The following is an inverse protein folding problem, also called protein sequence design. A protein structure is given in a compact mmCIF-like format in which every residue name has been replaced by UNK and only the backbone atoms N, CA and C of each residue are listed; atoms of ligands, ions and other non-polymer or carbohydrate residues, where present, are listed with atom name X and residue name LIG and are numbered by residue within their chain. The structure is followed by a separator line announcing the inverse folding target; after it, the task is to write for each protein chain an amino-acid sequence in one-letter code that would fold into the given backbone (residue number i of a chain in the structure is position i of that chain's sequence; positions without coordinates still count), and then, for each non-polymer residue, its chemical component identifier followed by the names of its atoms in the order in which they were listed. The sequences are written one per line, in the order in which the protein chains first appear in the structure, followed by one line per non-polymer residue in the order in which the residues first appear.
data_IF_678953823351
#
_entry.id   IF_678953823351
#
_cell.length_a   1.000
_cell.length_b   1.000
_cell.length_c   1.000
_cell.angle_alpha   90.00
_cell.angle_beta   90.00
_cell.angle_gamma   90.00
#
_symmetry.space_group_name_H-M   'P 1'
#
loop_
_entity.id
_entity.type
_entity.pdbx_description
1 polymer ?
#
# COMPACT_ATOMS: atom_id res chain seq x y z
N UNK A 1 19.01 17.04 14.21
CA UNK A 1 18.16 17.25 12.72
C UNK A 1 18.12 16.12 11.94
N UNK A 2 17.09 15.54 11.50
CA UNK A 2 16.67 13.70 11.08
C UNK A 2 17.28 14.12 9.59
N UNK A 3 18.44 13.08 9.37
CA UNK A 3 18.88 13.04 8.32
C UNK A 3 18.41 12.44 7.21
N UNK A 4 17.47 11.13 7.32
CA UNK A 4 16.76 10.38 6.33
C UNK A 4 15.55 9.47 7.14
N UNK A 5 14.57 8.88 6.15
CA UNK A 5 13.33 8.61 6.39
C UNK A 5 13.70 7.25 5.77
N UNK A 6 12.79 6.43 6.43
CA UNK A 6 12.25 4.93 6.35
C UNK A 6 11.31 5.57 4.89
N UNK A 7 11.10 4.55 3.73
CA UNK A 7 10.37 4.74 2.19
C UNK A 7 9.98 3.29 2.14
N UNK A 8 9.02 2.85 1.44
CA UNK A 8 8.41 1.93 1.08
C UNK A 8 8.18 2.08 -0.44
N UNK A 9 8.16 0.70 -1.11
CA UNK A 9 8.01 0.73 -2.40
C UNK A 9 7.12 -0.55 -2.36
N UNK A 10 5.68 -0.43 -2.50
CA UNK A 10 5.12 -2.10 -2.59
C UNK A 10 4.71 -2.05 -4.06
N UNK A 11 4.69 -3.22 -4.21
CA UNK A 11 4.37 -3.96 -5.68
C UNK A 11 3.32 -5.46 -5.48
N UNK A 12 1.82 -4.66 -5.88
CA UNK A 12 1.52 -6.15 -6.11
C UNK A 12 0.33 -6.00 -6.97
N UNK A 13 0.18 -6.96 -8.08
CA UNK A 13 -0.91 -7.01 -8.67
C UNK A 13 -2.05 -7.80 -8.44
N UNK A 14 -3.49 -7.56 -9.19
CA UNK A 14 -4.12 -8.71 -8.54
C UNK A 14 -4.70 -9.29 -10.20
N UNK A 15 -3.73 -9.96 -10.91
CA UNK A 15 -3.97 -10.63 -11.98
C UNK A 15 -4.14 -11.73 -12.10
N UNK A 16 -4.29 -12.64 -10.89
CA UNK A 16 -4.19 -14.13 -11.16
C UNK A 16 -5.18 -14.68 -9.80
N UNK A 17 -6.40 -14.86 -9.79
CA UNK A 17 -6.97 -15.59 -9.43
C UNK A 17 -6.84 -16.91 -9.17
N UNK A 18 -6.82 -17.75 -7.72
CA UNK A 18 -6.65 -18.64 -7.14
C UNK A 18 -7.53 -19.14 -6.78
N UNK A 19 -8.47 -20.13 -6.69
CA UNK A 19 -9.28 -20.75 -6.11
C UNK A 19 -8.71 -21.64 -4.84
N UNK A 20 -7.77 -21.94 -5.20
CA UNK A 20 -6.62 -23.48 -4.26
C UNK A 20 -6.21 -22.79 -3.37
N UNK A 21 -5.61 -21.05 -3.09
CA UNK A 21 -4.63 -20.75 -2.78
C UNK A 21 -5.04 -19.73 -1.73
N UNK A 22 -4.85 -19.46 -0.70
CA UNK A 22 -3.73 -20.05 -0.13
C UNK A 22 -4.45 -21.13 0.93
N UNK A 23 -3.40 -22.47 0.85
CA UNK A 23 -4.05 -23.86 1.17
C UNK A 23 -3.17 -23.61 2.76
N UNK A 24 -3.47 -24.65 3.27
CA UNK A 24 -2.62 -24.36 5.00
C UNK A 24 -2.92 -26.18 5.35
N UNK A 25 -1.64 -26.70 5.60
CA UNK A 25 -1.71 -28.58 6.16
C UNK A 25 -2.49 -28.76 6.70
N UNK A 26 -3.75 -28.15 7.63
CA UNK A 26 -4.31 -29.18 8.22
C UNK A 26 -5.80 -29.39 7.81
N UNK A 27 -5.74 -29.52 6.64
CA UNK A 27 -6.81 -29.67 5.79
C UNK A 27 -7.58 -28.65 4.60
N UNK A 28 -8.37 -29.10 3.43
CA UNK A 28 -9.14 -28.32 3.01
C UNK A 28 -9.63 -27.21 3.35
N UNK A 29 -9.11 -26.18 4.61
CA UNK A 29 -9.48 -25.13 4.86
C UNK A 29 -9.32 -24.06 4.02
N UNK A 30 -10.25 -23.93 2.92
CA UNK A 30 -10.28 -22.74 2.47
C UNK A 30 -11.27 -21.67 3.00
N UNK A 31 -10.22 -20.68 3.55
CA UNK A 31 -11.32 -19.59 4.13
C UNK A 31 -11.68 -18.61 3.08
N UNK A 32 -12.88 -18.10 2.87
CA UNK A 32 -13.20 -17.20 2.08
C UNK A 32 -13.02 -16.08 2.15
N UNK A 33 -12.50 -15.75 3.70
CA UNK A 33 -11.80 -14.19 3.72
C UNK A 33 -10.35 -14.01 3.61
N UNK A 34 -9.70 -15.08 2.97
CA UNK A 34 -8.02 -15.07 2.72
C UNK A 34 -8.30 -14.52 1.27
N UNK A 35 -6.84 -14.14 0.73
CA UNK A 35 -6.49 -13.27 -0.41
C UNK A 35 -6.28 -14.32 -1.75
N UNK A 36 -7.21 -14.89 -2.55
CA UNK A 36 -6.64 -15.86 -3.58
C UNK A 36 -6.34 -14.97 -4.68
N UNK A 37 -6.15 -13.98 -4.75
CA UNK A 37 -5.61 -12.69 -6.04
C UNK A 37 -4.28 -13.08 -5.73
N UNK A 38 -3.78 -13.25 -6.47
CA UNK A 38 -2.22 -13.26 -7.28
C UNK A 38 -1.34 -12.84 -8.20
N UNK A 39 -0.23 -12.09 -8.23
CA UNK A 39 0.52 -11.40 -8.91
C UNK A 39 0.52 -12.42 -10.17
N UNK A 40 1.38 -13.03 -10.07
CA UNK A 40 2.49 -14.04 -11.07
C UNK A 40 2.84 -16.01 -11.10
N UNK A 41 2.46 -16.76 -11.55
CA UNK A 41 2.87 -17.98 -11.60
C UNK A 41 4.26 -17.76 -12.12
N UNK A 42 5.11 -18.69 -10.88
CA UNK A 42 6.75 -18.86 -11.40
C UNK A 42 6.60 -20.51 -11.57
N UNK A 43 6.34 -21.31 -12.69
CA UNK A 43 6.93 -22.59 -12.55
C UNK A 43 7.79 -23.35 -13.45
N UNK A 44 8.65 -24.03 -12.59
CA UNK A 44 9.76 -24.84 -13.07
C UNK A 44 8.73 -26.31 -13.34
N UNK A 45 8.91 -26.19 -14.95
CA UNK A 45 8.60 -27.59 -15.77
C UNK A 45 9.46 -28.29 -16.80
N UNK A 46 10.54 -28.99 -16.08
CA UNK A 46 11.71 -29.00 -16.76
C UNK A 46 12.55 -28.09 -17.44
N UNK A 47 12.54 -27.19 -18.70
CA UNK A 47 13.31 -26.35 -19.21
C UNK A 47 12.37 -25.11 -19.71
N UNK A 48 11.40 -25.54 -20.10
CA UNK A 48 10.13 -24.91 -20.81
C UNK A 48 9.63 -23.87 -19.92
N UNK A 49 9.40 -23.64 -18.22
CA UNK A 49 8.64 -22.84 -17.74
C UNK A 49 9.76 -21.65 -17.33
N UNK A 50 8.49 -20.84 -16.91
CA UNK A 50 8.91 -19.06 -16.50
C UNK A 50 9.56 -19.44 -15.07
N UNK A 51 11.19 -19.32 -14.26
CA UNK A 51 11.63 -19.90 -13.28
C UNK A 51 12.50 -18.60 -12.47
N UNK A 52 11.66 -17.40 -13.19
CA UNK A 52 12.34 -16.15 -12.84
C UNK A 52 11.26 -15.12 -13.58
N UNK A 53 11.51 -14.36 -12.83
CA UNK A 53 10.62 -12.62 -13.01
C UNK A 53 11.19 -11.38 -12.68
N UNK A 54 11.77 -10.73 -13.29
CA UNK A 54 12.00 -9.06 -13.23
C UNK A 54 10.96 -8.86 -12.53
N UNK A 55 11.18 -8.06 -11.30
CA UNK A 55 10.11 -6.52 -11.03
C UNK A 55 11.44 -5.27 -10.54
N UNK A 56 10.77 -4.31 -11.51
CA UNK A 56 11.56 -2.99 -11.31
C UNK A 56 11.05 -2.15 -9.76
N UNK A 57 12.17 -2.05 -9.29
CA UNK A 57 12.07 -1.43 -7.65
C UNK A 57 12.07 0.07 -8.54
N UNK A 58 11.46 0.94 -8.41
CA UNK A 58 12.01 2.90 -8.32
C UNK A 58 12.53 3.29 -6.73
N UNK A 59 13.53 3.80 -6.97
CA UNK A 59 13.89 3.89 -5.30
C UNK A 59 14.65 5.74 -6.06
N UNK A 60 13.91 6.51 -5.15
CA UNK A 60 14.49 7.89 -5.16
C UNK A 60 14.89 8.65 -4.12
N UNK A 61 15.62 9.30 -4.40
CA UNK A 61 16.28 10.26 -2.92
C UNK A 61 16.93 9.18 -1.97
N UNK A 62 17.70 8.64 -2.28
CA UNK A 62 18.63 8.10 -1.85
C UNK A 62 19.77 9.29 -0.83
N UNK A 63 20.20 8.91 0.40
CA UNK A 63 20.73 9.76 1.01
C UNK A 63 21.86 10.36 0.30
N UNK A 64 22.23 11.48 0.32
CA UNK A 64 23.26 12.07 -0.56
C UNK A 64 24.71 11.96 0.51
N UNK A 65 24.40 12.16 1.70
CA UNK A 65 25.57 11.44 2.57
C UNK A 65 26.34 10.62 2.26
N UNK A 66 27.56 10.45 1.70
CA UNK A 66 27.75 8.90 1.53
C UNK A 66 27.88 8.01 2.84
N UNK A 67 28.60 8.82 3.81
CA UNK A 67 28.97 8.07 4.84
C UNK A 67 27.91 7.73 5.85
N UNK A 68 26.66 8.26 5.60
CA UNK A 68 25.29 7.90 5.99
C UNK A 68 24.94 6.59 5.66
N UNK A 69 25.17 6.73 3.94
CA UNK A 69 24.39 5.96 3.27
C UNK A 69 25.60 4.61 3.16
N UNK A 70 26.22 4.80 3.31
CA UNK A 70 27.23 3.39 3.87
C UNK A 70 26.89 2.43 5.13
N UNK A 71 26.09 3.30 5.63
CA UNK A 71 26.12 2.30 7.10
C UNK A 71 24.36 2.19 6.90
N UNK A 72 23.60 2.22 6.33
CA UNK A 72 22.70 1.97 6.54
C UNK A 72 21.61 0.62 5.08
N UNK A 73 20.73 -0.02 6.46
CA UNK A 73 20.81 -1.23 5.69
C UNK A 73 18.93 -0.76 4.95
N UNK A 74 18.64 -2.02 3.69
CA UNK A 74 17.44 -1.67 3.30
C UNK A 74 17.16 -3.08 3.77
N UNK A 75 15.48 -3.67 3.33
CA UNK A 75 15.00 -4.41 3.47
C UNK A 75 14.09 -4.88 2.03
N UNK A 76 14.14 -6.11 1.81
CA UNK A 76 13.37 -6.70 0.32
C UNK A 76 12.29 -7.90 1.13
N UNK A 77 11.44 -7.50 1.14
CA UNK A 77 10.20 -8.71 1.65
C UNK A 77 9.28 -9.24 0.32
N UNK A 78 9.23 -10.31 -0.10
CA UNK A 78 8.60 -10.90 -1.04
C UNK A 78 7.29 -12.11 -0.54
N UNK A 79 6.46 -11.87 -0.61
CA UNK A 79 5.39 -12.70 -0.42
C UNK A 79 5.05 -13.90 -1.75
N UNK A 80 5.18 -14.88 -1.46
CA UNK A 80 4.58 -16.20 -2.34
C UNK A 80 4.35 -17.31 -1.01
N UNK A 81 3.00 -17.84 -2.17
CA UNK A 81 2.70 -19.43 -2.03
C UNK A 81 3.19 -20.50 -2.57
N UNK A 82 3.25 -21.72 -2.27
CA UNK A 82 3.42 -22.69 -2.98
C UNK A 82 2.73 -23.33 -3.38
N UNK A 83 3.02 -23.92 -4.70
CA UNK A 83 1.56 -24.48 -5.45
C UNK A 83 2.03 -25.76 -5.73
N UNK A 84 3.00 -26.61 -5.10
CA UNK A 84 2.98 -28.33 -5.10
C UNK A 84 2.87 -28.33 -3.95
N UNK A 85 3.01 -29.97 -3.87
CA UNK A 85 3.16 -30.72 -2.39
C UNK A 85 4.82 -31.66 -2.58
N UNK A 86 6.00 -30.20 -2.43
CA UNK A 86 7.41 -30.70 -2.64
C UNK A 86 8.13 -29.29 -2.24
N UNK A 87 9.27 -29.48 -1.86
CA UNK A 87 10.38 -28.51 -1.94
C UNK A 87 10.13 -27.14 -2.50
N UNK A 88 10.19 -25.72 -2.21
CA UNK A 88 10.65 -25.03 -3.27
C UNK A 88 11.87 -24.41 -2.71
N UNK A 89 12.66 -24.00 -3.73
CA UNK A 89 13.88 -23.12 -3.84
C UNK A 89 13.57 -21.86 -4.10
N UNK A 90 14.28 -21.03 -3.70
CA UNK A 90 13.95 -19.95 -3.84
C UNK A 90 15.21 -18.65 -3.70
N UNK A 91 15.22 -17.54 -4.83
CA UNK A 91 16.30 -16.51 -4.62
C UNK A 91 15.90 -15.75 -4.88
N UNK A 92 16.60 -14.25 -4.09
CA UNK A 92 16.43 -12.92 -4.75
C UNK A 92 17.54 -12.18 -5.11
N UNK A 93 17.51 -12.09 -5.74
CA UNK A 93 18.66 -11.31 -6.91
C UNK A 93 18.53 -10.10 -7.41
N UNK A 94 19.26 -8.61 -6.63
CA UNK A 94 19.22 -7.48 -7.01
C UNK A 94 20.21 -6.71 -7.33
N UNK A 95 20.23 -6.46 -8.35
CA UNK A 95 21.35 -5.55 -8.97
C UNK A 95 22.43 -6.72 -9.43
N UNK A 96 21.59 -7.72 -9.82
CA UNK A 96 23.35 -9.21 -9.55
C UNK A 96 23.73 -9.71 -8.68
N UNK A 97 23.55 -8.40 -7.78
CA UNK A 97 23.67 -9.70 -6.05
C UNK A 97 22.40 -10.13 -5.59
N UNK A 98 22.45 -11.35 -4.92
CA UNK A 98 22.14 -12.37 -4.61
C UNK A 98 21.73 -11.74 -2.82
N UNK A 99 20.81 -11.29 -2.53
CA UNK A 99 20.45 -10.97 -1.11
C UNK A 99 19.84 -12.30 -0.20
N UNK A 100 19.17 -13.11 -0.96
CA UNK A 100 18.85 -14.02 -0.18
C UNK A 100 18.50 -15.48 -0.80
N UNK A 101 18.45 -16.38 -0.63
CA UNK A 101 18.31 -17.90 -1.20
C UNK A 101 17.84 -18.97 -0.14
N UNK A 102 16.79 -19.33 -0.27
CA UNK A 102 16.09 -20.45 0.88
C UNK A 102 16.27 -21.83 0.15
N UNK A 103 16.88 -22.75 0.23
CA UNK A 103 16.54 -24.35 -0.33
C UNK A 103 16.30 -25.60 1.11
N UNK A 104 15.53 -25.36 1.99
CA UNK A 104 15.48 -25.88 3.47
C UNK A 104 13.72 -25.80 3.85
N UNK A 105 13.54 -24.61 3.58
CA UNK A 105 12.61 -24.21 4.48
C UNK A 105 10.78 -23.93 4.10
N UNK A 106 11.07 -23.65 2.75
CA UNK A 106 10.17 -23.53 1.60
C UNK A 106 9.01 -24.71 1.55
N UNK A 107 7.89 -25.50 1.60
CA UNK A 107 7.68 -26.59 1.10
C UNK A 107 5.95 -26.29 1.10
N UNK A 108 5.50 -27.36 0.67
CA UNK A 108 4.10 -27.81 0.00
C UNK A 108 3.42 -26.43 -0.31
N UNK A 109 2.10 -26.38 0.21
CA UNK A 109 1.02 -25.06 -0.86
C UNK A 109 1.41 -24.26 0.51
N UNK A 110 2.63 -23.97 1.60
CA UNK A 110 2.25 -23.34 2.63
C UNK A 110 2.98 -21.21 1.86
N UNK A 111 2.24 -20.38 2.48
CA UNK A 111 2.64 -19.13 2.34
C UNK A 111 3.97 -18.96 2.27
N UNK A 112 4.62 -17.72 1.92
CA UNK A 112 6.29 -17.83 2.14
C UNK A 112 6.97 -16.82 2.18
N UNK A 113 6.92 -15.57 3.04
CA UNK A 113 7.82 -14.34 3.14
C UNK A 113 9.35 -14.65 2.97
N UNK A 114 9.96 -14.27 2.36
CA UNK A 114 11.11 -14.34 1.83
C UNK A 114 11.76 -12.93 2.38
N UNK A 115 12.47 -12.39 3.18
CA UNK A 115 12.84 -11.07 3.94
C UNK A 115 14.32 -11.00 4.02
N UNK A 116 14.92 -10.39 3.32
CA UNK A 116 16.45 -10.24 3.20
C UNK A 116 16.60 -8.22 3.71
N UNK A 117 17.49 -8.59 4.50
CA UNK A 117 18.56 -7.34 4.84
C UNK A 117 19.35 -7.36 3.84
N UNK A 118 19.74 -6.51 3.54
CA UNK A 118 21.41 -5.95 2.29
C UNK A 118 21.80 -4.54 3.09
N UNK A 119 22.87 -4.16 2.31
CA UNK A 119 23.50 -2.95 2.30
C UNK A 119 23.05 -2.05 1.37
N UNK A 120 21.99 -0.80 1.80
CA UNK A 120 21.60 -0.19 0.83
C UNK A 120 22.48 0.58 0.13
N UNK A 121 23.84 0.23 -0.27
CA UNK A 121 24.68 0.59 -1.37
C UNK A 121 24.23 -0.39 -2.40
N UNK A 122 23.84 -0.92 -2.32
CA UNK A 122 23.52 -1.98 -3.85
C UNK A 122 21.54 -1.19 -4.50
N UNK A 123 21.85 -0.16 -3.84
CA UNK A 123 20.92 0.20 -4.35
C UNK A 123 21.28 1.85 -5.49
N UNK A 124 20.42 2.12 -6.74
CA UNK A 124 20.60 3.29 -7.29
C UNK A 124 19.82 4.15 -7.23
N UNK A 125 20.00 5.33 -7.12
CA UNK A 125 18.55 6.04 -7.36
C UNK A 125 18.01 5.89 -9.06
N UNK A 126 16.61 5.74 -9.15
CA UNK A 126 15.85 5.13 -10.40
C UNK A 126 15.63 3.76 -10.21
N UNK A 127 15.70 2.64 -11.21
CA UNK A 127 15.13 1.76 -11.45
C UNK A 127 16.36 0.53 -10.95
N UNK A 128 15.61 -0.43 -9.85
CA UNK A 128 16.50 -1.20 -10.08
C UNK A 128 15.84 -2.55 -9.51
N UNK A 129 16.82 -3.41 -10.30
CA UNK A 129 16.50 -4.96 -11.06
C UNK A 129 16.35 -5.61 -10.15
N UNK A 130 15.05 -6.72 -9.41
CA UNK A 130 15.12 -7.66 -8.22
C UNK A 130 14.40 -8.58 -9.49
N UNK A 131 15.32 -9.95 -9.56
CA UNK A 131 14.82 -11.06 -9.78
C UNK A 131 14.22 -11.92 -8.62
N UNK A 132 13.03 -12.41 -8.57
CA UNK A 132 12.22 -13.33 -8.12
C UNK A 132 12.88 -15.25 -8.82
N UNK A 133 13.64 -15.68 -8.38
CA UNK A 133 14.28 -16.38 -9.02
C UNK A 133 13.36 -17.91 -8.30
N UNK A 134 12.65 -19.15 -8.71
CA UNK A 134 12.12 -20.27 -8.31
C UNK A 134 13.19 -21.44 -9.06
N UNK A 135 13.58 -22.36 -7.95
CA UNK A 135 14.50 -23.51 -8.81
C UNK A 135 13.88 -24.81 -8.23
N UNK A 136 14.15 -25.97 -8.78
CA UNK A 136 14.15 -27.48 -7.86
C UNK A 136 15.09 -27.96 -6.82
N UNK A 137 14.75 -28.49 -5.87
CA UNK A 137 15.49 -29.04 -4.85
C UNK A 137 15.53 -30.59 -5.07
N UNK A 138 14.46 -30.91 -4.86
CA UNK A 138 14.40 -32.63 -4.49
C UNK A 138 12.90 -32.78 -5.94
N UNK A 139 12.80 -32.02 -6.67
CA UNK A 139 11.78 -32.52 -7.79
C UNK A 139 12.16 -32.08 -8.75
N UNK A 140 11.37 -32.40 -10.06
CA UNK A 140 12.15 -31.72 -11.40
C UNK A 140 10.98 -31.19 -11.85
N UNK A 141 9.37 -30.82 -10.86
CA UNK A 141 8.91 -29.55 -10.88
C UNK A 141 8.61 -28.90 -10.04
N UNK A 142 8.16 -27.68 -9.87
CA UNK A 142 7.40 -26.81 -8.63
C UNK A 142 6.98 -25.30 -9.42
N UNK A 143 5.81 -24.98 -8.20
CA UNK A 143 4.98 -23.71 -8.93
C UNK A 143 4.74 -22.91 -7.62
N UNK A 144 5.15 -21.52 -7.82
CA UNK A 144 5.43 -20.74 -6.79
C UNK A 144 4.31 -19.50 -7.25
N UNK A 145 3.63 -18.83 -6.52
CA UNK A 145 2.98 -17.48 -6.74
C UNK A 145 3.21 -16.85 -6.07
N UNK A 146 3.64 -15.75 -6.97
CA UNK A 146 3.93 -14.31 -6.38
C UNK A 146 2.52 -13.41 -5.92
N UNK A 147 2.80 -12.75 -4.77
CA UNK A 147 1.88 -12.19 -4.42
C UNK A 147 1.96 -10.57 -4.38
N UNK A 148 2.68 -10.39 -3.46
CA UNK A 148 3.40 -9.06 -3.23
C UNK A 148 5.52 -8.42 -3.19
N UNK A 149 5.69 -7.41 -3.64
CA UNK A 149 7.01 -7.38 -3.64
C UNK A 149 6.83 -6.20 -2.53
N UNK A 150 7.93 -6.24 -1.28
CA UNK A 150 7.90 -4.89 -0.83
C UNK A 150 9.61 -4.51 -0.71
N UNK A 151 9.72 -3.25 -1.10
CA UNK A 151 11.56 -2.87 -0.43
C UNK A 151 11.18 -1.52 0.81
N UNK A 152 11.52 -2.01 1.54
CA UNK A 152 12.02 -0.74 2.67
C UNK A 152 13.55 -0.24 2.73
N UNK A 153 13.45 1.30 2.52
CA UNK A 153 14.83 2.00 2.24
C UNK A 153 14.85 3.20 2.86
N UNK A 154 16.51 3.47 3.31
CA UNK A 154 16.13 5.02 3.65
C UNK A 154 15.95 6.11 2.39
N UNK A 155 15.70 7.14 2.14
CA UNK A 155 15.67 8.43 2.02
C UNK A 155 15.67 9.76 2.27
N UNK A 156 16.46 10.71 1.43
CA UNK A 156 16.45 12.36 2.45
C UNK A 156 15.01 12.73 1.97
N UNK A 157 14.91 13.81 3.48
CA UNK A 157 13.46 14.14 3.16
C UNK A 157 13.55 15.30 1.72
N UNK A 158 13.20 14.71 0.58
CA UNK A 158 12.98 15.22 -0.68
C UNK A 158 11.95 15.45 -1.36
N UNK A 159 10.85 16.58 -1.58
CA UNK A 159 9.51 16.12 -2.27
C UNK A 159 9.57 15.88 -3.48
N UNK A 160 8.56 14.50 -3.93
CA UNK A 160 8.00 14.65 -5.56
C UNK A 160 7.36 15.07 -5.92
N UNK A 161 7.26 16.42 -6.58
CA UNK A 161 5.68 16.90 -7.25
C UNK A 161 5.28 17.85 -6.53
N UNK A 162 5.95 18.34 -5.34
CA UNK A 162 5.64 19.18 -4.43
C UNK A 162 4.90 18.69 -3.04
N UNK A 163 4.94 17.38 -2.92
CA UNK A 163 4.64 16.37 -1.61
C UNK A 163 5.33 15.50 -1.46
N UNK A 164 5.30 15.51 0.02
CA UNK A 164 6.75 14.40 0.54
C UNK A 164 5.47 13.96 2.13
N UNK A 165 5.25 12.64 1.73
CA UNK A 165 5.01 11.75 2.88
C UNK A 165 5.79 10.96 3.56
N UNK A 166 6.16 11.05 5.14
CA UNK A 166 6.98 10.18 6.05
C UNK A 166 6.73 9.65 7.34
N UNK A 167 7.38 8.66 8.04
CA UNK A 167 7.30 8.23 9.21
C UNK A 167 8.56 9.04 9.89
N UNK A 168 8.29 9.73 10.99
CA UNK A 168 9.34 10.70 12.07
C UNK A 168 9.91 9.54 12.21
N UNK A 169 10.62 10.07 13.53
CA UNK A 169 11.50 9.71 14.47
C UNK A 169 10.92 8.45 15.06
N UNK A 170 11.30 7.50 15.44
CA UNK A 170 10.80 5.92 16.29
C UNK A 170 11.81 6.58 18.10
N UNK A 171 11.87 8.14 18.15
CA UNK A 171 12.22 7.89 19.63
C UNK A 171 11.31 9.15 20.04
N UNK A 172 10.96 9.26 21.35
CA UNK A 172 9.81 10.67 21.64
C UNK A 172 11.27 11.77 21.82
N UNK A 173 12.05 11.57 21.64
CA UNK A 173 12.76 13.01 21.73
C UNK A 173 12.51 14.46 20.12
N UNK A 174 12.33 15.23 20.73
CA UNK A 174 11.88 16.72 19.83
C UNK A 174 12.71 16.62 18.49
N UNK A 175 12.99 15.70 17.52
CA UNK A 175 12.70 15.93 16.53
C UNK A 175 12.93 17.03 15.49
N UNK A 176 14.02 17.73 14.56
CA UNK A 176 13.64 18.45 13.53
C UNK A 176 13.76 18.15 12.38
N UNK A 177 12.86 18.16 11.58
CA UNK A 177 12.53 17.81 9.91
C UNK A 177 12.96 18.74 8.80
N UNK A 178 13.62 18.00 7.75
CA UNK A 178 13.59 19.83 6.75
C UNK A 178 13.46 19.01 5.41
N UNK A 179 12.28 19.51 4.95
CA UNK A 179 11.98 18.58 3.71
C UNK A 179 11.84 19.53 2.42
N UNK A 180 13.23 19.42 1.64
CA UNK A 180 13.42 19.90 0.29
C UNK A 180 12.68 19.89 -1.25
N UNK A 181 13.03 20.47 -1.87
CA UNK A 181 12.53 20.71 -3.41
C UNK A 181 10.75 20.61 -3.68
N UNK A 182 10.03 21.57 -2.65
CA UNK A 182 8.86 21.69 -3.29
C UNK A 182 8.90 23.20 -4.07
N UNK A 183 7.97 22.92 -4.72
CA UNK A 183 7.89 24.03 -6.36
C UNK A 183 7.43 25.32 -5.95
N UNK A 184 6.35 25.32 -4.43
CA UNK A 184 6.11 26.99 -4.38
C UNK A 184 6.38 27.11 -2.56
N UNK A 185 6.23 28.50 -2.87
CA UNK A 185 6.49 28.98 -1.14
C UNK A 185 4.97 28.71 -0.01
N UNK A 186 4.36 28.67 -0.69
CA UNK A 186 2.85 28.77 0.39
C UNK A 186 2.92 26.88 0.80
N UNK A 187 3.87 26.13 1.51
CA UNK A 187 3.95 24.88 2.20
C UNK A 187 2.83 24.73 3.46
N UNK A 188 1.98 23.92 3.46
CA UNK A 188 2.01 23.40 5.04
C UNK A 188 2.28 21.83 4.60
N UNK A 189 2.51 21.60 6.54
CA UNK A 189 2.66 20.31 7.19
C UNK A 189 1.54 19.67 8.23
N UNK A 190 1.13 18.45 7.82
CA UNK A 190 0.36 17.88 8.35
C UNK A 190 0.98 16.88 9.18
N UNK A 191 0.03 16.54 10.56
CA UNK A 191 0.67 15.30 11.13
C UNK A 191 -0.58 14.21 10.98
N UNK A 192 -0.18 13.20 10.33
CA UNK A 192 -1.30 12.11 9.67
C UNK A 192 -1.31 10.78 10.12
N UNK A 193 -0.87 10.93 11.73
CA UNK A 193 -0.25 9.51 11.94
C UNK A 193 -1.76 9.12 12.31
N UNK A 194 -2.78 9.94 12.82
CA UNK A 194 -4.09 9.39 12.78
C UNK A 194 -4.89 9.60 11.55
N UNK A 195 -5.62 9.29 10.97
CA UNK A 195 -6.10 9.42 9.73
C UNK A 195 -7.54 10.20 9.87
N UNK A 196 -8.17 9.63 11.17
CA UNK A 196 -9.13 9.70 11.49
C UNK A 196 -9.41 11.63 12.12
N UNK A 197 -8.24 11.92 12.37
CA UNK A 197 -7.87 13.45 13.15
C UNK A 197 -6.15 13.87 12.78
N UNK A 198 -6.73 14.31 11.62
CA UNK A 198 -5.41 14.89 10.88
C UNK A 198 -5.38 16.23 11.46
N UNK A 199 -4.04 16.67 12.02
CA UNK A 199 -3.68 17.79 12.48
C UNK A 199 -2.83 18.66 11.53
N UNK A 200 -3.16 19.70 11.41
CA UNK A 200 -2.31 20.76 10.67
C UNK A 200 -1.48 22.04 11.72
N UNK A 201 -0.37 22.30 11.10
CA UNK A 201 0.78 22.67 11.76
C UNK A 201 0.44 24.11 11.37
N UNK A 202 0.66 24.80 12.77
CA UNK A 202 0.88 26.60 12.58
C UNK A 202 1.76 26.88 11.55
N UNK A 203 1.13 27.64 10.50
CA UNK A 203 1.83 28.11 9.43
C UNK A 203 3.01 28.63 10.44
N UNK A 204 3.11 29.75 11.24
CA UNK A 204 4.35 30.65 12.03
C UNK A 204 5.05 29.87 12.88
N UNK A 205 5.16 28.59 13.12
CA UNK A 205 6.04 27.26 13.19
C UNK A 205 7.31 26.99 12.67
N UNK A 206 6.74 27.15 11.01
CA UNK A 206 7.67 26.73 10.36
C UNK A 206 8.65 27.69 9.97
N UNK A 207 9.72 27.50 9.67
CA UNK A 207 10.98 27.47 8.70
C UNK A 207 10.47 27.71 7.15
N UNK A 208 9.97 28.33 6.82
CA UNK A 208 10.39 28.19 4.74
C UNK A 208 12.04 29.09 4.42
N UNK A 209 12.40 28.70 3.52
CA UNK A 209 13.63 28.88 2.68
C UNK A 209 13.05 30.41 1.92
N UNK A 210 14.00 30.87 1.81
CA UNK A 210 14.21 32.04 0.77
C UNK A 210 13.48 32.04 -0.72
N UNK A 211 13.73 30.88 -1.17
CA UNK A 211 14.15 30.75 -2.45
C UNK A 211 14.05 29.17 -3.60
N UNK A 212 13.05 28.99 -4.48
CA UNK A 212 12.80 28.08 -5.07
C UNK A 212 14.38 27.27 -5.09
N UNK A 213 14.28 25.73 -5.30
CA UNK A 213 13.18 24.61 -4.44
C UNK A 213 12.92 25.25 -3.48
N UNK A 214 11.90 25.17 -2.69
CA UNK A 214 11.47 25.49 -1.24
C UNK A 214 12.26 24.64 -0.62
N UNK A 215 12.40 24.59 1.22
CA UNK A 215 12.71 23.92 1.88
C UNK A 215 11.47 24.62 2.53
N UNK A 216 11.11 23.40 3.80
CA UNK A 216 10.63 23.34 5.19
C UNK A 216 11.44 22.44 6.07
N UNK A 217 11.28 23.02 7.43
CA UNK A 217 11.29 23.04 7.92
C UNK A 217 10.93 23.08 9.63
N UNK A 218 10.31 21.91 10.36
CA UNK A 218 9.61 22.10 11.61
C UNK A 218 10.27 21.03 12.38
N UNK A 219 9.69 21.02 13.53
CA UNK A 219 9.98 19.98 14.48
C UNK A 219 9.19 19.54 15.49
N UNK A 220 8.88 18.54 16.41
CA UNK A 220 7.98 17.88 17.20
C UNK A 220 8.14 16.59 17.69
N UNK A 221 8.11 16.75 19.02
CA UNK A 221 8.28 15.06 19.75
C UNK A 221 7.39 14.47 19.80
N UNK A 222 7.42 13.02 20.01
CA UNK A 222 6.90 11.80 20.11
C UNK A 222 7.26 10.65 19.13
N UNK A 223 7.38 9.30 19.65
CA UNK A 223 7.38 8.70 18.69
C UNK A 223 6.46 8.00 17.67
N UNK A 224 7.14 7.60 16.20
CA UNK A 224 6.06 7.28 15.39
C UNK A 224 5.31 7.79 14.81
N UNK A 225 5.22 9.25 14.58
CA UNK A 225 4.19 10.05 14.18
C UNK A 225 4.59 9.91 12.43
N UNK A 226 3.27 10.24 11.90
CA UNK A 226 3.60 10.46 10.29
C UNK A 226 3.03 11.65 10.11
N UNK A 227 4.19 12.24 8.70
CA UNK A 227 3.76 13.64 8.29
C UNK A 227 3.51 13.61 7.09
N UNK A 228 2.54 14.87 6.20
CA UNK A 228 2.66 15.46 5.27
C UNK A 228 2.86 16.07 4.65
N UNK A 229 4.25 16.96 4.45
CA UNK A 229 3.91 18.02 3.66
C UNK A 229 3.78 18.17 2.12
N UNK A 230 3.01 19.71 1.98
CA UNK A 230 2.10 19.80 0.93
C UNK A 230 2.22 20.58 0.37
N UNK A 231 2.50 21.31 -1.40
CA UNK A 231 2.04 22.61 -1.88
C UNK A 231 0.63 22.14 -2.56
N UNK A 232 -0.34 23.67 -2.58
CA UNK A 232 -1.25 23.23 -3.03
C UNK A 232 -1.17 22.91 -4.88
N UNK A 233 0.11 23.31 -5.50
CA UNK A 233 0.35 23.10 -6.72
C UNK A 233 0.23 21.38 -6.71
N UNK A 234 0.56 20.61 -5.83
CA UNK A 234 0.45 19.62 -5.52
C UNK A 234 -1.04 18.33 -5.64
N UNK A 235 -2.19 19.48 -5.44
CA UNK A 235 -3.63 19.03 -5.17
C UNK A 235 -3.61 17.79 -6.60
N UNK A 236 -4.15 16.77 -6.30
CA UNK A 236 -5.15 16.54 -7.43
C UNK A 236 -6.78 17.18 -6.94
N UNK A 237 -7.38 18.20 -8.11
CA UNK A 237 -8.66 18.28 -7.56
C UNK A 237 -9.55 17.09 -8.22
N UNK A 238 -10.61 16.01 -7.14
CA UNK A 238 -11.73 15.16 -8.17
C UNK A 238 -12.03 16.02 -9.41
N UNK A 239 -12.19 15.01 -10.42
CA UNK A 239 -12.65 15.44 -11.78
C UNK A 239 -14.11 16.01 -11.35
N UNK A 240 -15.04 15.26 -10.43
CA UNK A 240 -16.47 15.54 -10.40
C UNK A 240 -16.48 15.07 -8.47
N UNK A 241 -17.45 15.17 -8.23
CA UNK A 241 -18.41 15.27 -6.77
C UNK A 241 -19.90 14.78 -7.49
N UNK A 242 -20.55 13.73 -7.25
CA UNK A 242 -21.93 13.27 -7.56
C UNK A 242 -22.23 12.76 -5.99
N UNK A 243 -24.00 12.91 -6.06
CA UNK A 243 -24.68 12.38 -4.90
C UNK A 243 -24.78 10.70 -5.01
N UNK A 244 -24.43 10.04 -4.15
CA UNK A 244 -24.56 8.78 -4.12
C UNK A 244 -26.29 8.47 -4.93
N UNK A 245 -26.19 7.96 -5.66
CA UNK A 245 -27.76 7.30 -6.29
C UNK A 245 -27.74 5.99 -5.23
N UNK A 246 -28.38 5.45 -4.47
CA UNK A 246 -28.72 4.19 -3.83
C UNK A 246 -29.26 3.80 -4.96
N UNK A 247 -28.62 2.52 -6.09
CA UNK A 247 -29.44 1.62 -6.30
C UNK A 247 -30.29 0.64 -4.99
N UNK A 248 -31.37 1.01 -5.85
CA UNK A 248 -33.08 -0.04 -5.07
C UNK A 248 -32.48 -1.24 -5.51
N UNK A 249 -31.80 -1.77 -5.25
CA UNK A 249 -31.26 -3.61 -5.42
C UNK A 249 -32.80 -3.98 -5.81
N UNK A 250 -33.28 -4.47 -6.40
CA UNK A 250 -34.63 -5.34 -6.76
C UNK A 250 -34.40 -6.36 -5.73
N UNK A 251 -33.20 -6.86 -5.34
CA UNK A 251 -33.03 -7.76 -4.12
C UNK A 251 -33.97 -7.80 -2.74
N UNK A 252 -34.95 -7.97 -2.32
CA UNK A 252 -35.62 -8.37 -1.56
C UNK A 252 -35.06 -9.49 -1.30
N UNK A 253 -34.04 -9.70 -0.07
CA UNK A 253 -33.87 -10.92 0.84
C UNK A 253 -35.23 -11.23 1.33
N UNK A 254 -35.06 -12.56 0.10
CA UNK A 254 -36.27 -13.48 0.28
C UNK A 254 -36.70 -13.84 1.93
N UNK A 255 -37.65 -13.05 2.46
CA UNK A 255 -37.78 -13.46 4.01
C UNK A 255 -38.49 -14.58 4.52
N UNK A 256 -37.46 -15.56 3.86
CA UNK A 256 -37.45 -17.04 4.39
C UNK A 256 -36.73 -17.32 6.25
N UNK A 257 -37.57 -16.63 6.89
CA UNK A 257 -36.93 -17.05 8.20
C UNK A 257 -38.40 -17.01 8.71
N UNK A 258 -38.61 -17.84 9.78
CA UNK A 258 -39.61 -17.85 9.90
C UNK A 258 -39.47 -17.69 11.53
N UNK A 259 -39.88 -16.47 12.20
CA UNK A 259 -40.49 -15.85 13.62
C UNK A 259 -40.73 -14.30 13.46
N UNK A 260 -41.98 -13.77 13.92
CA UNK A 260 -41.80 -12.76 14.75
C UNK A 260 -41.83 -11.58 13.62
N UNK A 261 -43.57 -10.93 13.53
CA UNK A 261 -43.99 -10.04 12.81
C UNK A 261 -43.76 -8.63 13.29
N UNK A 262 -43.65 -7.84 11.84
CA UNK A 262 -43.62 -6.52 12.07
C UNK A 262 -44.16 -6.53 10.54
N UNK A 263 -45.51 -5.48 10.56
CA UNK A 263 -46.16 -5.44 9.27
C UNK A 263 -46.40 -4.31 8.76
N UNK A 264 -46.14 -4.78 7.60
CA UNK A 264 -45.97 -4.07 6.41
C UNK A 264 -46.43 -2.21 6.48
N UNK A 265 -47.46 -2.26 7.38
CA UNK A 265 -48.26 -0.65 7.62
C UNK A 265 -47.23 0.11 8.69
N UNK A 266 -46.21 -0.11 9.36
CA UNK A 266 -45.22 0.65 9.98
C UNK A 266 -44.39 1.12 8.83
N UNK A 267 -44.08 1.00 8.33
CA UNK A 267 -43.00 1.21 7.33
C UNK A 267 -43.41 2.67 6.29
N UNK A 268 -44.51 2.65 6.01
CA UNK A 268 -45.01 3.61 4.77
C UNK A 268 -44.97 4.86 5.37
N UNK A 269 -45.20 5.13 6.45
CA UNK A 269 -45.32 6.52 7.32
C UNK A 269 -44.34 7.51 7.74
N UNK A 270 -43.28 7.14 7.46
CA UNK A 270 -41.89 7.97 7.69
C UNK A 270 -41.45 8.78 6.36
N UNK A 271 -42.25 8.35 5.42
CA UNK A 271 -40.74 8.66 3.63
C UNK A 271 -41.54 9.63 3.52
N UNK A 272 -42.67 9.92 3.48
CA UNK A 272 -42.86 11.70 2.55
C UNK A 272 -43.20 13.09 3.60
N UNK A 273 -41.65 13.78 3.71
CA UNK A 273 -42.20 14.82 4.39
C UNK A 273 -40.90 15.62 3.59
N UNK A 274 -40.94 16.18 2.55
CA UNK A 274 -40.16 17.53 2.13
C UNK A 274 -38.63 17.57 1.84
N UNK A 275 -38.31 17.39 0.66
CA UNK A 275 -37.24 17.55 -0.36
C UNK A 275 -37.18 19.30 -0.57
N UNK A 276 -36.44 19.68 0.50
CA UNK A 276 -35.66 21.10 0.39
C UNK A 276 -34.39 20.77 0.14
N UNK A 277 -33.70 21.66 -0.62
CA UNK A 277 -32.55 21.81 -1.41
C UNK A 277 -31.65 21.71 -0.08
N UNK A 278 -31.12 20.79 0.04
CA UNK A 278 -29.98 20.88 1.06
C UNK A 278 -28.16 21.08 0.71
N UNK A 279 -28.05 22.18 1.52
CA UNK A 279 -26.95 22.22 1.44
C UNK A 279 -25.52 21.28 1.29
N UNK A 280 -24.63 21.20 0.66
CA UNK A 280 -23.63 20.65 1.24
C UNK A 280 -23.16 19.61 2.13
N UNK A 281 -23.94 18.29 2.35
CA UNK A 281 -23.36 17.69 3.76
C UNK A 281 -22.11 17.43 4.26
N UNK A 282 -22.26 17.87 5.98
CA UNK A 282 -20.74 17.28 6.19
C UNK A 282 -20.41 16.23 6.34
N UNK A 283 -19.79 15.77 5.42
CA UNK A 283 -19.32 13.79 5.88
C UNK A 283 -19.09 13.55 7.22
N UNK A 284 -18.98 14.66 8.05
CA UNK A 284 -18.76 14.12 9.86
C UNK A 284 -20.10 13.68 10.25
N UNK A 285 -20.98 14.24 9.87
CA UNK A 285 -22.22 13.77 10.39
C UNK A 285 -22.88 12.48 10.52
N UNK A 286 -22.87 11.79 10.97
CA UNK A 286 -23.39 10.14 11.26
C UNK A 286 -24.53 10.00 11.24
N UNK A 287 -25.41 11.28 10.74
CA UNK A 287 -27.02 11.65 10.62
C UNK A 287 -27.10 11.22 9.15
N UNK A 288 -25.88 11.54 8.11
CA UNK A 288 -25.83 11.80 7.05
C UNK A 288 -26.11 10.24 5.95
N UNK A 289 -26.11 8.68 6.90
CA UNK A 289 -25.97 7.54 6.13
C UNK A 289 -25.01 7.33 5.25
N UNK A 290 -24.00 8.23 4.77
CA UNK A 290 -22.97 7.92 4.22
C UNK A 290 -22.23 7.38 5.20
N UNK A 291 -22.11 5.32 5.11
CA UNK A 291 -21.38 4.87 5.77
C UNK A 291 -20.35 4.28 4.61
N UNK A 292 -20.17 4.79 3.47
CA UNK A 292 -18.51 4.94 2.05
C UNK A 292 -18.29 5.57 2.05
N UNK A 293 -17.20 6.00 1.20
CA UNK A 293 -16.81 6.35 0.40
C UNK A 293 -15.84 5.53 0.01
N UNK A 294 -16.64 5.71 -1.55
CA UNK A 294 -15.71 4.80 -2.27
C UNK A 294 -14.73 5.49 -3.75
N UNK A 295 -13.46 5.26 -3.69
CA UNK A 295 -12.32 6.02 -4.35
C UNK A 295 -12.10 5.10 -5.01
N UNK A 296 -12.29 5.49 -6.85
CA UNK A 296 -12.46 4.32 -7.45
C UNK A 296 -12.29 5.02 -8.78
N UNK A 297 -11.33 4.24 -10.00
CA UNK A 297 -10.88 4.97 -11.03
C UNK A 297 -12.01 5.14 -11.76
N UNK A 298 -12.20 5.91 -12.47
CA UNK A 298 -13.47 6.19 -13.79
C UNK A 298 -13.63 4.69 -14.16
N UNK A 299 -12.85 4.21 -14.79
CA UNK A 299 -12.91 2.51 -15.66
C UNK A 299 -13.44 1.61 -15.17
N UNK A 300 -12.99 1.46 -13.57
CA UNK A 300 -13.95 0.58 -12.75
C UNK A 300 -14.91 0.82 -12.62
N UNK A 301 -15.86 1.77 -12.33
CA UNK A 301 -17.19 2.17 -12.17
C UNK A 301 -17.60 2.08 -13.25
N UNK A 302 -17.37 2.26 -14.39
CA UNK A 302 -18.01 1.54 -15.97
C UNK A 302 -18.27 0.31 -16.13
N UNK A 303 -17.30 -0.46 -15.38
CA UNK A 303 -17.17 -2.04 -15.55
C UNK A 303 -17.78 -2.74 -14.45
N UNK A 304 -18.66 -1.73 -13.52
CA UNK A 304 -19.18 -2.70 -12.28
C UNK A 304 -21.20 -2.10 -12.67
N UNK A 305 -21.57 -1.64 -14.51
CA UNK A 305 -22.45 -1.36 -15.03
C UNK A 305 -23.03 -2.30 -15.64
N UNK A 306 -23.57 -3.23 -15.56
CA UNK A 306 -24.72 -4.11 -15.16
C UNK A 306 -24.54 -5.46 -14.57
N UNK A 307 -23.87 -5.47 -13.14
CA UNK A 307 -24.30 -6.67 -13.00
C UNK A 307 -25.80 -6.73 -11.63
#
# INVERSE_FOLDING_TARGET
LATAHLKTNHQEKQNRYESRYPRYSSGNLFNPADDHWLWLKLQILGSTGVKSQKFDLAVNHLPTDPQLNQTLTATVSAHMVGGLNNKHGLRLVLNGTVIFEDTTNWRNYEPFTAEAAFSQTLLYSGNNQLYVEAFNIDSNISEVYVDWIELHYYADYTADGGQLEFWGAANESPTRYSVRNLPASTITIYDVTDISNVQRFDPTTLTIGASAPYTVSFGEGGAGRRYLAWTPTAALMPAQIEKAEYLTSPYTPSAAHPAGGISAAELTAAHVAEATLAAPGDLLDTRNGADWIVITHRDFWDQTLPL
#
